data_IF_470371641914
#
_entry.id   IF_470371641914
#
_cell.length_a   1.000
_cell.length_b   1.000
_cell.length_c   1.000
_cell.angle_alpha   90.00
_cell.angle_beta   90.00
_cell.angle_gamma   90.00
#
_symmetry.space_group_name_H-M   'P 1'
#
loop_
_entity.id
_entity.type
_entity.pdbx_description
1 polymer ?
#
# COMPACT_ATOMS: atom_id res chain seq x y z
N UNK A 1 -3.44 19.80 -32.40
CA UNK A 1 -3.52 19.40 -31.23
C UNK A 1 -4.94 19.08 -30.59
N UNK A 2 -5.34 17.98 -30.60
CA UNK A 2 -6.36 17.37 -30.88
C UNK A 2 -7.02 17.16 -29.89
N UNK A 3 -7.88 18.26 -28.67
CA UNK A 3 -8.83 17.92 -27.84
C UNK A 3 -9.57 16.78 -27.54
N UNK A 4 -9.54 15.81 -26.49
CA UNK A 4 -10.49 14.94 -26.41
C UNK A 4 -11.53 15.57 -25.20
N UNK A 5 -12.74 15.30 -25.46
CA UNK A 5 -13.99 15.41 -25.32
C UNK A 5 -14.45 13.71 -24.59
N UNK A 6 -14.68 13.34 -23.21
CA UNK A 6 -15.06 12.21 -22.83
C UNK A 6 -15.40 12.24 -21.67
N UNK A 7 -17.03 12.52 -21.45
CA UNK A 7 -17.43 12.06 -20.56
C UNK A 7 -17.66 12.66 -18.51
N UNK A 8 -18.04 13.03 -18.31
CA UNK A 8 -18.24 13.18 -16.72
C UNK A 8 -17.29 13.39 -15.59
N UNK A 9 -16.98 15.37 -15.22
CA UNK A 9 -16.13 15.65 -14.32
C UNK A 9 -16.00 14.85 -12.88
N UNK A 10 -15.65 13.60 -12.61
CA UNK A 10 -15.86 12.70 -11.66
C UNK A 10 -13.68 12.98 -11.81
N UNK A 11 -13.48 13.62 -10.58
CA UNK A 11 -12.16 13.27 -10.50
C UNK A 11 -11.55 12.14 -10.50
N UNK A 12 -10.67 11.64 -11.00
CA UNK A 12 -10.08 10.16 -11.39
C UNK A 12 -9.60 9.54 -10.10
N UNK A 13 -10.43 9.04 -8.98
CA UNK A 13 -10.58 8.18 -8.09
C UNK A 13 -9.29 7.90 -7.73
N UNK A 14 -8.44 7.62 -7.33
CA UNK A 14 -6.91 7.48 -6.75
C UNK A 14 -7.18 5.79 -6.45
N UNK A 15 -6.43 5.25 -7.86
CA UNK A 15 -6.62 4.28 -7.87
C UNK A 15 -5.98 2.85 -6.66
N UNK A 16 -6.59 2.32 -5.99
CA UNK A 16 -5.91 1.44 -4.63
C UNK A 16 -5.81 -0.25 -5.38
N UNK A 17 -4.72 -0.27 -4.61
CA UNK A 17 -3.87 -2.17 -5.18
C UNK A 17 -3.86 -2.58 -4.01
N UNK A 18 -3.85 -3.64 -4.02
CA UNK A 18 -3.45 -4.95 -2.93
C UNK A 18 -2.00 -5.29 -3.42
N UNK A 19 -1.39 -5.17 -2.36
CA UNK A 19 0.21 -5.78 -2.96
C UNK A 19 0.42 -6.54 -1.75
N UNK A 20 1.39 -7.57 -1.96
CA UNK A 20 1.72 -8.50 -1.45
C UNK A 20 3.47 -8.59 -1.52
N UNK A 21 4.16 -8.62 -0.65
CA UNK A 21 5.75 -8.76 -0.50
C UNK A 21 6.09 -10.43 0.15
N UNK A 22 6.46 -11.18 -0.69
CA UNK A 22 6.79 -12.71 -0.28
C UNK A 22 8.43 -12.37 0.38
N UNK A 23 8.82 -13.49 0.94
CA UNK A 23 9.99 -13.58 1.61
C UNK A 23 11.61 -13.57 0.22
N UNK A 24 10.67 -14.10 -0.32
CA UNK A 24 12.06 -14.41 -1.76
C UNK A 24 12.05 -12.51 -2.54
N UNK A 25 11.49 -11.80 -2.20
CA UNK A 25 11.18 -10.38 -2.54
C UNK A 25 10.31 -10.65 -3.99
N UNK A 26 9.85 -11.72 -4.08
CA UNK A 26 8.79 -11.17 -5.38
C UNK A 26 7.46 -10.25 -5.05
N UNK A 27 7.22 -9.28 -5.25
CA UNK A 27 6.30 -8.33 -5.27
C UNK A 27 5.24 -8.33 -6.33
N UNK A 28 4.41 -8.75 -5.35
CA UNK A 28 2.79 -9.04 -6.39
C UNK A 28 1.79 -7.99 -5.78
N UNK A 29 1.34 -6.67 -7.00
CA UNK A 29 -0.17 -5.91 -6.87
C UNK A 29 -1.31 -6.48 -7.86
N UNK A 30 -2.52 -5.98 -7.28
CA UNK A 30 -3.68 -6.33 -8.02
C UNK A 30 -4.64 -5.04 -7.64
N UNK A 31 -4.95 -4.54 -8.78
CA UNK A 31 -6.05 -3.42 -8.77
C UNK A 31 -7.23 -3.76 -8.22
N UNK A 32 -7.94 -2.97 -6.96
CA UNK A 32 -9.22 -3.32 -6.82
C UNK A 32 -10.97 -3.05 -7.52
N UNK A 33 -10.34 -2.29 -8.49
CA UNK A 33 -11.26 -2.29 -9.14
C UNK A 33 -11.44 -3.10 -10.34
N UNK A 34 -10.78 -3.79 -10.27
CA UNK A 34 -11.12 -4.97 -11.68
C UNK A 34 -11.53 -5.90 -11.23
N UNK A 35 -11.98 -6.44 -9.62
CA UNK A 35 -12.31 -7.64 -9.42
C UNK A 35 -13.92 -7.57 -8.51
N UNK A 36 -14.69 -8.55 -8.91
CA UNK A 36 -15.99 -8.28 -8.44
C UNK A 36 -15.67 -8.55 -6.96
N UNK A 37 -16.52 -7.98 -5.95
CA UNK A 37 -16.32 -7.76 -4.38
C UNK A 37 -16.55 -9.09 -4.10
N UNK A 38 -15.58 -9.49 -3.84
CA UNK A 38 -15.82 -11.28 -2.80
C UNK A 38 -14.54 -11.90 -3.30
N UNK A 39 -13.92 -11.72 -4.58
CA UNK A 39 -13.10 -12.34 -5.28
C UNK A 39 -11.07 -12.62 -4.90
N UNK A 40 -10.92 -11.40 -4.18
CA UNK A 40 -9.62 -11.63 -3.82
C UNK A 40 -9.56 -11.11 -2.52
N UNK A 41 -9.31 -12.89 -2.08
CA UNK A 41 -8.54 -12.59 -0.50
C UNK A 41 -7.30 -12.69 -0.33
N UNK A 42 -6.42 -12.16 0.52
CA UNK A 42 -5.50 -12.40 0.74
C UNK A 42 -4.76 -13.81 0.45
N UNK A 43 -4.92 -14.81 0.95
CA UNK A 43 -4.40 -15.81 0.92
C UNK A 43 -4.51 -16.52 -0.46
N UNK A 44 -5.40 -16.19 -1.51
CA UNK A 44 -5.37 -16.36 -2.68
C UNK A 44 -4.08 -15.53 -3.66
N UNK A 45 -3.81 -14.66 -2.95
CA UNK A 45 -2.58 -13.75 -3.82
C UNK A 45 -0.98 -14.60 -3.43
N UNK A 46 -0.70 -14.94 -2.15
CA UNK A 46 0.24 -15.53 -1.49
C UNK A 46 0.08 -16.88 -1.99
N UNK A 47 -1.04 -17.46 -2.27
CA UNK A 47 -1.07 -19.32 -3.08
C UNK A 47 -1.17 -20.26 -1.06
N UNK A 48 -1.97 -19.63 -0.55
CA UNK A 48 -1.64 -19.75 1.42
C UNK A 48 -0.05 -19.64 1.78
N UNK A 49 0.96 -18.79 1.09
CA UNK A 49 2.24 -18.70 1.43
C UNK A 49 2.31 -17.44 2.98
N UNK A 50 3.34 -18.03 4.07
CA UNK A 50 3.70 -16.40 4.48
C UNK A 50 4.46 -15.66 3.89
N UNK A 51 4.17 -14.22 3.78
CA UNK A 51 4.61 -13.32 3.25
C UNK A 51 4.81 -12.42 4.46
N UNK A 52 6.21 -11.34 3.69
CA UNK A 52 6.84 -10.47 4.34
C UNK A 52 5.82 -9.39 4.90
N UNK A 53 5.26 -9.06 3.28
CA UNK A 53 4.25 -7.58 3.69
C UNK A 53 3.14 -8.14 3.09
N UNK A 54 2.14 -7.26 3.43
CA UNK A 54 0.61 -6.96 2.18
C UNK A 54 0.27 -5.85 3.03
N UNK A 55 -0.79 -5.39 2.14
CA UNK A 55 -1.58 -3.85 2.41
C UNK A 55 -1.96 -3.35 1.13
N UNK A 56 -2.35 -2.33 1.44
CA UNK A 56 -2.74 -1.25 0.40
C UNK A 56 -1.82 -0.43 -0.14
N UNK A 57 -1.54 -0.05 -1.08
CA UNK A 57 -0.79 1.04 -2.46
C UNK A 57 -1.85 1.82 -2.95
N UNK A 58 -2.12 3.09 -2.51
CA UNK A 58 -2.94 4.25 -3.28
C UNK A 58 -2.07 4.75 -4.35
N UNK A 59 -2.12 5.22 -5.08
CA UNK A 59 -1.17 5.65 -6.71
C UNK A 59 -2.01 7.20 -6.83
N UNK A 60 -1.71 8.54 -7.18
CA UNK A 60 -2.57 9.21 -7.84
C UNK A 60 -2.95 9.26 -9.33
N UNK A 61 -3.43 9.95 -9.88
CA UNK A 61 -3.77 10.12 -11.16
C UNK A 61 -3.10 9.88 -12.23
N UNK A 62 -1.47 10.67 -11.54
CA UNK A 62 -0.02 10.53 -12.23
C UNK A 62 0.82 9.26 -12.33
N UNK A 63 -0.19 8.44 -11.90
CA UNK A 63 0.83 7.18 -11.29
C UNK A 63 2.26 7.33 -10.05
N UNK A 64 2.01 8.19 -9.67
CA UNK A 64 2.83 8.42 -8.13
C UNK A 64 1.96 7.69 -6.98
N UNK A 65 3.12 6.76 -6.23
CA UNK A 65 2.65 6.49 -4.82
C UNK A 65 2.27 7.47 -3.60
N UNK A 66 1.36 7.60 -3.35
CA UNK A 66 0.56 9.03 -2.24
C UNK A 66 0.56 7.69 -0.77
N UNK A 67 0.59 6.82 -0.78
CA UNK A 67 -0.31 6.17 0.11
C UNK A 67 0.19 4.53 0.68
N UNK A 68 0.54 4.21 1.37
CA UNK A 68 1.28 2.73 1.68
C UNK A 68 0.25 2.28 2.94
N UNK A 69 -0.57 1.55 3.33
CA UNK A 69 -1.45 1.16 4.74
C UNK A 69 -1.16 -0.50 4.82
N UNK A 70 -0.99 -0.56 6.05
CA UNK A 70 -0.72 -1.80 7.00
C UNK A 70 -1.99 -2.99 7.22
N UNK A 71 -3.34 -2.32 6.62
CA UNK A 71 -4.67 -2.44 7.10
C UNK A 71 -5.47 -3.07 6.03
N UNK A 72 -5.75 -4.31 5.32
CA UNK A 72 -6.75 -4.84 4.32
C UNK A 72 -8.01 -4.99 4.70
N UNK A 73 -8.43 -4.94 6.39
CA UNK A 73 -10.14 -5.43 6.32
C UNK A 73 -9.61 -7.18 7.23
N UNK A 74 -8.68 -7.58 6.58
CA UNK A 74 -8.33 -9.04 7.74
C UNK A 74 -6.83 -9.50 7.70
N UNK A 75 -6.45 -8.49 7.18
CA UNK A 75 -4.67 -8.77 7.53
C UNK A 75 -4.25 -7.49 7.97
N UNK A 76 -3.44 -7.72 9.08
CA UNK A 76 -2.71 -6.46 9.38
C UNK A 76 -1.16 -7.22 9.96
N UNK A 77 -0.13 -6.13 9.56
CA UNK A 77 1.12 -6.26 9.46
C UNK A 77 1.73 -5.25 10.53
N UNK A 78 2.86 -5.81 11.31
CA UNK A 78 3.72 -5.26 12.05
C UNK A 78 4.62 -3.43 11.14
N UNK A 79 4.92 -3.26 11.84
CA UNK A 79 5.72 -2.03 11.61
C UNK A 79 6.88 -2.36 10.83
N UNK A 80 7.59 -3.52 11.50
CA UNK A 80 8.95 -4.03 10.98
C UNK A 80 8.70 -4.45 9.55
N UNK A 81 7.59 -5.25 9.37
CA UNK A 81 6.77 -5.65 8.01
C UNK A 81 6.96 -4.41 6.93
N UNK A 82 6.12 -3.24 7.51
CA UNK A 82 6.17 -1.73 6.70
C UNK A 82 8.04 -1.03 6.32
N UNK A 83 8.79 -1.44 6.88
CA UNK A 83 10.03 -1.27 6.89
C UNK A 83 10.99 -1.62 6.07
N UNK A 84 10.45 -3.26 6.31
CA UNK A 84 11.02 -4.11 4.96
C UNK A 84 10.06 -3.72 3.86
N UNK A 85 9.13 -3.35 3.30
CA UNK A 85 8.79 -3.16 2.36
C UNK A 85 9.07 -1.60 1.80
N UNK A 86 9.26 -0.54 2.68
CA UNK A 86 9.79 0.64 2.46
C UNK A 86 11.47 0.12 1.93
N UNK A 87 12.23 -0.34 2.56
CA UNK A 87 13.67 -0.81 1.94
C UNK A 87 13.49 -1.30 0.59
N UNK A 88 12.32 -2.39 0.16
CA UNK A 88 12.23 -2.77 -0.72
C UNK A 88 12.14 -1.91 -2.20
N UNK A 89 11.16 -1.16 -2.03
CA UNK A 89 10.58 0.28 -2.75
C UNK A 89 11.89 1.51 -3.08
N UNK A 90 12.79 1.71 -1.95
CA UNK A 90 13.68 2.26 -2.28
C UNK A 90 14.98 1.83 -3.30
N UNK A 91 15.27 -0.05 -2.57
CA UNK A 91 16.15 -0.60 -3.62
C UNK A 91 16.11 -0.49 -5.13
N UNK A 92 14.81 -0.64 -5.41
CA UNK A 92 13.72 -0.23 -6.69
C UNK A 92 13.77 1.26 -7.10
N UNK A 93 14.34 2.01 -6.51
CA UNK A 93 13.63 3.41 -6.99
C UNK A 93 12.88 4.07 -6.68
N UNK A 94 11.53 3.84 -6.23
CA UNK A 94 11.04 4.07 -6.15
C UNK A 94 11.00 5.17 -5.45
N UNK A 95 10.13 6.61 -6.04
CA UNK A 95 10.08 8.10 -5.12
C UNK A 95 8.93 7.71 -3.91
N UNK A 96 9.73 8.08 -3.19
CA UNK A 96 8.45 7.75 -1.76
C UNK A 96 8.60 8.94 -1.03
N UNK A 97 9.57 10.41 -1.71
CA UNK A 97 9.22 11.86 -1.02
C UNK A 97 8.38 12.03 -0.43
N UNK A 98 6.85 11.43 -1.19
CA UNK A 98 5.08 12.28 -0.70
C UNK A 98 4.49 11.03 -0.50
N UNK A 99 4.95 9.93 0.13
CA UNK A 99 4.15 8.93 0.63
C UNK A 99 3.96 9.38 1.65
N UNK A 100 2.17 8.99 2.30
CA UNK A 100 1.77 8.63 3.46
C UNK A 100 2.12 7.16 4.13
N UNK A 101 1.87 6.99 5.83
CA UNK A 101 2.01 5.73 5.90
C UNK A 101 0.88 6.05 6.65
N UNK A 102 0.02 4.94 6.43
CA UNK A 102 -1.14 4.86 7.26
C UNK A 102 -1.41 3.50 7.73
N UNK A 103 -1.42 3.48 9.30
CA UNK A 103 -0.93 2.36 9.72
C UNK A 103 -1.91 2.54 11.08
N UNK A 104 -2.59 1.25 11.18
CA UNK A 104 -3.12 0.85 12.72
C UNK A 104 -2.54 0.08 13.43
N UNK A 105 -2.33 0.39 14.80
CA UNK A 105 -1.80 -0.20 15.84
C UNK A 105 -2.18 -1.22 16.02
N UNK A 106 -3.16 -1.69 16.05
CA UNK A 106 -4.56 -2.73 16.51
C UNK A 106 -4.89 -3.51 15.64
N UNK A 107 -4.69 -3.91 14.75
CA UNK A 107 -5.46 -4.07 13.19
C UNK A 107 -7.14 -4.11 13.01
N UNK A 108 -7.53 -2.83 13.99
CA UNK A 108 -8.74 -2.51 13.65
C UNK A 108 -8.89 -1.34 13.12
N UNK A 109 -9.81 -1.48 11.83
CA UNK A 109 -10.21 -0.06 11.11
C UNK A 109 -10.72 0.77 11.58
N UNK A 110 -10.39 1.23 12.94
CA UNK A 110 -11.23 2.91 13.79
C UNK A 110 -10.08 3.41 14.23
N UNK A 111 -8.84 2.84 13.96
CA UNK A 111 -7.41 3.88 14.64
C UNK A 111 -6.39 3.88 14.04
N UNK A 112 -6.18 4.61 12.88
CA UNK A 112 -5.29 4.63 11.49
C UNK A 112 -4.43 5.75 11.99
N UNK A 113 -2.89 5.81 12.34
CA UNK A 113 -2.52 6.83 12.38
C UNK A 113 -1.76 7.82 11.18
N UNK A 114 -1.62 8.36 10.64
CA UNK A 114 -0.87 9.00 9.12
C UNK A 114 0.54 9.47 9.64
N UNK A 115 1.29 8.82 8.88
CA UNK A 115 2.63 9.45 9.05
C UNK A 115 3.67 9.79 7.52
N UNK A 116 4.26 10.99 7.53
CA UNK A 116 5.37 10.80 6.45
C UNK A 116 6.38 10.36 6.85
N UNK A 117 6.75 9.87 5.70
CA UNK A 117 8.03 8.76 5.59
C UNK A 117 8.84 9.54 6.75
N UNK A 118 9.57 10.93 7.26
CA UNK A 118 10.62 11.08 7.59
C UNK A 118 9.53 11.28 9.21
N UNK A 119 8.57 11.39 9.29
CA UNK A 119 7.78 11.21 10.74
C UNK A 119 7.88 9.56 11.15
N UNK A 120 7.85 8.68 9.90
CA UNK A 120 7.50 7.55 10.24
C UNK A 120 9.06 6.83 11.03
N UNK A 121 10.29 7.05 9.91
CA UNK A 121 11.80 6.82 10.14
C UNK A 121 12.06 7.11 11.39
N UNK A 122 11.77 8.89 11.66
CA UNK A 122 11.63 9.44 12.99
C UNK A 122 11.46 8.55 14.45
N UNK A 123 10.10 7.97 14.36
CA UNK A 123 9.92 7.27 14.83
C UNK A 123 10.20 6.07 15.60
N UNK A 124 11.10 5.38 14.39
CA UNK A 124 11.80 4.08 14.94
C UNK A 124 12.62 4.12 15.67
N UNK A 125 13.30 5.23 15.65
CA UNK A 125 14.79 5.26 16.30
C UNK A 125 14.53 5.84 18.20
N UNK A 126 13.18 5.83 18.12
CA UNK A 126 12.43 6.18 19.56
C UNK A 126 12.74 4.30 20.54
N UNK A 127 12.82 3.46 19.79
CA UNK A 127 12.67 2.08 20.63
C UNK A 127 13.48 1.08 20.10
N UNK A 128 15.15 1.81 20.77
CA UNK A 128 16.14 0.99 21.08
C UNK A 128 16.45 1.27 22.64
#
# INVERSE_FOLDING_TARGET
>A
MRGWNGTSGKPLKPTRYIFVLSHSNNFLMVQKFTTPVGRIQHPSLSGGRPVKCAGWLTFDELGELKEISNFTGHYWIQREAVNNLLRFLQNNEVNLSKVEIVFSESGKAKNFKRYTLDEWLNNDCLTQ
#
